data_IF_753356134984
#
_entry.id   IF_753356134984
#
_cell.length_a   1.000
_cell.length_b   1.000
_cell.length_c   1.000
_cell.angle_alpha   90.00
_cell.angle_beta   90.00
_cell.angle_gamma   90.00
#
_symmetry.space_group_name_H-M   'P 1'
#
loop_
_entity.id
_entity.type
_entity.pdbx_description
1 polymer ?
#
# COMPACT_ATOMS: atom_id res chain seq x y z
N UNK A 1 -38.50 -13.43 1.61
CA UNK A 1 -36.99 -13.75 2.25
C UNK A 1 -36.08 -13.60 1.35
N UNK A 2 -36.46 -14.37 -0.23
CA UNK A 2 -35.03 -14.43 -1.24
C UNK A 2 -34.10 -13.08 -1.46
N UNK A 3 -35.02 -12.26 -1.92
CA UNK A 3 -34.23 -10.66 -2.17
C UNK A 3 -33.22 -9.91 -1.06
N UNK A 4 -33.34 -10.28 -0.09
CA UNK A 4 -32.94 -9.99 1.58
C UNK A 4 -30.94 -10.78 0.82
N UNK A 5 -31.37 -12.02 0.87
CA UNK A 5 -30.36 -12.86 1.08
C UNK A 5 -29.38 -12.81 -0.48
N UNK A 6 -29.80 -11.77 -1.22
CA UNK A 6 -28.68 -11.86 -2.44
C UNK A 6 -28.46 -10.36 -2.11
N UNK A 7 -28.94 -9.62 -1.87
CA UNK A 7 -28.74 -7.98 -1.61
C UNK A 7 -27.19 -8.16 -0.72
N UNK A 8 -27.31 -9.15 0.51
CA UNK A 8 -26.27 -9.21 1.45
C UNK A 8 -25.35 -9.78 0.79
N UNK A 9 -25.38 -10.82 0.13
CA UNK A 9 -24.19 -11.87 -0.56
C UNK A 9 -23.66 -10.83 -1.26
N UNK A 10 -24.56 -10.00 -2.44
CA UNK A 10 -23.56 -8.95 -3.23
C UNK A 10 -22.80 -8.21 -2.33
N UNK A 11 -23.33 -7.43 -1.03
CA UNK A 11 -22.46 -6.55 -0.55
C UNK A 11 -21.45 -6.71 -0.11
N UNK A 12 -21.24 -8.47 0.50
CA UNK A 12 -20.40 -8.93 1.07
C UNK A 12 -19.31 -9.16 0.17
N UNK A 13 -19.67 -9.14 -1.41
CA UNK A 13 -18.92 -9.19 -2.40
C UNK A 13 -18.06 -8.15 -2.93
N UNK A 14 -18.83 -6.82 -2.73
CA UNK A 14 -18.70 -5.43 -3.08
C UNK A 14 -17.68 -5.18 -2.07
N UNK A 15 -17.84 -5.43 -0.70
CA UNK A 15 -17.34 -5.16 0.72
C UNK A 15 -15.16 -5.50 0.34
N UNK A 16 -15.36 -7.06 0.44
CA UNK A 16 -14.56 -7.83 -0.27
C UNK A 16 -13.07 -7.34 -1.55
N UNK A 17 -13.76 -7.45 -2.52
CA UNK A 17 -13.25 -6.46 -3.46
C UNK A 17 -13.11 -5.65 -3.82
N UNK A 18 -13.03 -4.94 -2.51
CA UNK A 18 -13.02 -2.86 -2.31
C UNK A 18 -11.58 -3.34 -1.41
N UNK A 19 -11.68 -4.31 -0.47
CA UNK A 19 -10.54 -4.87 0.54
C UNK A 19 -9.61 -5.23 -0.58
N UNK A 20 -9.59 -6.18 -1.19
CA UNK A 20 -8.48 -6.33 -2.13
C UNK A 20 -8.09 -5.33 -3.66
N UNK A 21 -8.95 -4.54 -3.61
CA UNK A 21 -8.44 -3.50 -4.39
C UNK A 21 -7.38 -2.46 -3.89
N UNK A 22 -8.27 -2.25 -2.35
CA UNK A 22 -7.02 -1.56 -1.32
C UNK A 22 -6.11 -1.64 -1.35
N UNK A 23 -5.73 -3.56 -0.91
CA UNK A 23 -4.43 -4.12 -0.57
C UNK A 23 -3.48 -4.24 -1.80
N UNK A 24 -4.05 -4.29 -3.18
CA UNK A 24 -3.54 -4.69 -4.07
C UNK A 24 -2.71 -2.88 -4.78
N UNK A 25 -3.49 -1.92 -4.93
CA UNK A 25 -2.91 -0.49 -4.43
C UNK A 25 -2.08 0.05 -3.58
N UNK A 26 -2.22 -0.54 -2.29
CA UNK A 26 -0.99 -0.32 -1.15
C UNK A 26 0.38 -1.28 -1.73
N UNK A 27 -0.02 -2.73 -1.90
CA UNK A 27 1.36 -3.44 -2.28
C UNK A 27 1.96 -2.65 -3.43
N UNK A 28 1.10 -2.56 -4.47
CA UNK A 28 1.29 -2.08 -5.74
C UNK A 28 2.76 -0.93 -5.53
N UNK A 29 1.77 0.88 -4.61
CA UNK A 29 2.48 1.57 -4.42
C UNK A 29 3.83 1.43 -3.45
N UNK A 30 3.81 0.65 -2.76
CA UNK A 30 4.85 0.33 -1.90
C UNK A 30 5.92 -0.51 -2.48
N UNK A 31 5.46 -1.70 -3.56
CA UNK A 31 6.46 -1.97 -4.40
C UNK A 31 7.52 -1.18 -5.18
N UNK A 32 6.77 -0.21 -5.57
CA UNK A 32 7.48 1.40 -6.64
C UNK A 32 8.25 2.22 -5.94
N UNK A 33 8.03 2.01 -4.50
CA UNK A 33 8.68 2.99 -3.16
C UNK A 33 10.40 2.24 -3.07
N UNK A 34 10.33 0.92 -2.72
CA UNK A 34 10.91 0.03 -2.60
C UNK A 34 12.08 -0.11 -4.10
N UNK A 35 11.57 -0.88 -4.97
CA UNK A 35 12.38 -0.63 -6.26
C UNK A 35 12.94 0.09 -6.91
N UNK A 36 11.81 1.65 -6.87
CA UNK A 36 12.23 2.97 -7.24
C UNK A 36 12.96 3.19 -6.12
N UNK A 37 13.76 3.22 -5.39
CA UNK A 37 14.78 3.86 -4.73
C UNK A 37 15.94 2.73 -4.44
N UNK A 38 15.71 1.79 -4.28
CA UNK A 38 16.69 0.86 -4.31
C UNK A 38 17.37 0.68 -5.88
N UNK A 39 16.47 0.71 -6.80
CA UNK A 39 17.55 0.37 -7.94
C UNK A 39 17.74 1.65 -9.18
N UNK A 40 17.47 2.91 -7.82
CA UNK A 40 17.74 3.94 -8.57
C UNK A 40 19.26 4.06 -9.63
N UNK A 41 19.32 4.52 -10.59
CA UNK A 41 20.40 5.09 -11.00
C UNK A 41 21.02 6.50 -10.11
N UNK A 42 20.05 7.27 -9.64
CA UNK A 42 20.81 8.26 -8.95
C UNK A 42 21.02 8.08 -7.13
N UNK A 43 22.05 8.55 -7.16
CA UNK A 43 22.57 8.39 -5.84
C UNK A 43 22.06 9.29 -4.90
N UNK A 44 21.00 10.47 -5.58
CA UNK A 44 20.51 11.63 -5.04
C UNK A 44 19.06 10.43 -4.38
N UNK A 45 18.06 10.00 -4.82
CA UNK A 45 17.11 9.52 -4.51
C UNK A 45 17.69 8.22 -3.76
N UNK A 46 18.74 7.32 -4.03
CA UNK A 46 19.27 5.79 -3.37
C UNK A 46 19.88 7.04 -1.45
N UNK A 47 20.54 7.70 -1.30
CA UNK A 47 20.71 8.49 -0.65
C UNK A 47 19.54 8.75 0.41
N UNK A 48 18.73 9.57 -0.80
CA UNK A 48 17.54 10.58 0.47
C UNK A 48 16.91 9.25 0.89
N UNK A 49 16.41 8.22 0.48
CA UNK A 49 15.46 7.10 0.62
C UNK A 49 16.22 6.51 2.26
N UNK A 50 17.64 6.31 1.89
CA UNK A 50 18.39 5.95 3.15
C UNK A 50 18.37 6.80 4.62
N UNK A 51 18.31 8.30 4.21
CA UNK A 51 18.24 9.32 4.82
C UNK A 51 17.33 9.28 5.83
N UNK A 52 15.82 9.20 5.38
CA UNK A 52 14.67 9.25 5.42
C UNK A 52 14.35 7.98 7.03
N UNK A 53 15.19 6.69 6.57
CA UNK A 53 14.93 5.83 7.41
C UNK A 53 15.89 6.26 9.09
N UNK A 54 17.28 7.20 8.80
CA UNK A 54 17.50 7.62 9.68
C UNK A 54 16.35 8.56 10.26
N UNK A 55 16.04 9.52 9.86
CA UNK A 55 14.93 10.72 10.27
C UNK A 55 13.94 9.83 11.06
N UNK A 56 13.20 8.48 10.67
CA UNK A 56 12.10 8.12 11.10
C UNK A 56 12.46 7.20 12.61
N UNK A 57 14.06 7.09 12.90
CA UNK A 57 14.71 6.40 14.26
C UNK A 57 15.11 7.35 14.82
N UNK A 58 15.12 8.64 14.65
CA UNK A 58 15.04 10.32 15.47
C UNK A 58 14.24 10.19 16.67
N UNK A 59 14.28 10.21 17.60
CA UNK A 59 13.53 10.06 19.02
C UNK A 59 12.55 10.88 18.85
N UNK A 60 11.19 10.80 18.57
CA UNK A 60 9.99 11.42 18.56
C UNK A 60 9.68 11.61 19.94
N UNK A 61 10.38 11.68 20.73
CA UNK A 61 10.09 12.46 22.35
C UNK A 61 10.49 14.11 22.19
#
# INVERSE_FOLDING_TARGET
>A
MNSIINITRDRKYLVLSDRYLSAAIGILFGSVLIFGAGFSHSEIIHNAAHDVRHSITFPCH
#
